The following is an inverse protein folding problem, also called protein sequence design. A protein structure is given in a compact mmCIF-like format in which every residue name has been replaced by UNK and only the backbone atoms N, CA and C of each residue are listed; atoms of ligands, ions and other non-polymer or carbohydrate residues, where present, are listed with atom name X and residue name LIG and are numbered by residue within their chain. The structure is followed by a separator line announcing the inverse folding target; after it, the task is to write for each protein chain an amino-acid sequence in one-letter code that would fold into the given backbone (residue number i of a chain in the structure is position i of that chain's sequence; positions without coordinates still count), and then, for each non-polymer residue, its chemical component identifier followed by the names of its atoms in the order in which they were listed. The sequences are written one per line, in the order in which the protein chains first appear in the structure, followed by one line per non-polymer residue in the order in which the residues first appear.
data_IF_193546317533
#
_entry.id   IF_193546317533
#
_cell.length_a   1.000
_cell.length_b   1.000
_cell.length_c   1.000
_cell.angle_alpha   90.00
_cell.angle_beta   90.00
_cell.angle_gamma   90.00
#
_symmetry.space_group_name_H-M   'P 1'
#
loop_
_entity.id
_entity.type
_entity.pdbx_description
1 polymer ?
#
# COMPACT_ATOMS: atom_id res chain seq x y z
N UNK A 1 -7.67 5.28 1.26
CA UNK A 1 -8.21 5.93 3.10
C UNK A 1 -7.27 6.31 4.20
N UNK A 2 -7.73 6.80 5.17
CA UNK A 2 -7.02 6.55 6.43
C UNK A 2 -7.67 7.22 7.59
N UNK A 3 -7.06 6.49 8.81
CA UNK A 3 -7.54 6.87 10.11
C UNK A 3 -7.91 8.34 10.71
N UNK A 4 -7.68 9.06 9.46
CA UNK A 4 -8.12 10.51 9.88
C UNK A 4 -9.09 11.16 9.05
N UNK A 5 -9.69 11.04 8.24
CA UNK A 5 -10.44 11.01 6.67
C UNK A 5 -11.50 9.99 6.68
N UNK A 6 -11.68 9.17 7.18
CA UNK A 6 -12.28 7.92 7.19
C UNK A 6 -13.55 8.03 6.99
N UNK A 7 -14.44 9.21 8.02
CA UNK A 7 -15.64 9.20 8.41
C UNK A 7 -16.14 9.88 7.33
N UNK A 8 -15.84 10.85 6.97
CA UNK A 8 -15.85 11.73 5.37
C UNK A 8 -15.44 11.30 4.42
N UNK A 9 -14.37 10.56 4.11
CA UNK A 9 -13.99 10.29 2.82
C UNK A 9 -15.15 8.76 2.52
N UNK A 10 -14.96 7.77 3.54
CA UNK A 10 -15.36 6.76 3.08
C UNK A 10 -16.71 6.84 1.91
N UNK A 11 -18.01 7.91 3.08
CA UNK A 11 -19.47 8.03 2.32
C UNK A 11 -19.16 8.54 0.77
N UNK A 12 -18.28 9.20 1.01
CA UNK A 12 -17.86 9.99 -0.37
C UNK A 12 -17.58 9.18 -1.49
N UNK A 13 -16.40 8.31 -1.15
CA UNK A 13 -15.93 7.46 -2.12
C UNK A 13 -16.59 6.55 -2.81
N UNK A 14 -17.59 5.69 -1.51
CA UNK A 14 -18.79 5.19 -2.22
C UNK A 14 -19.68 6.00 -3.06
N UNK A 15 -20.42 6.82 -2.95
CA UNK A 15 -21.11 7.37 -3.45
C UNK A 15 -20.75 8.03 -4.79
N UNK A 16 -19.16 8.10 -5.05
CA UNK A 16 -18.64 8.20 -6.40
C UNK A 16 -18.34 6.85 -7.21
N UNK A 17 -18.88 5.82 -6.57
CA UNK A 17 -19.08 4.32 -7.06
C UNK A 17 -17.98 3.74 -6.94
N UNK A 18 -16.76 3.49 -5.82
CA UNK A 18 -15.27 2.73 -5.52
C UNK A 18 -16.29 1.85 -5.30
N UNK A 19 -15.83 0.44 -6.06
CA UNK A 19 -16.04 -0.91 -5.64
C UNK A 19 -15.11 -1.60 -4.29
N UNK A 20 -14.10 -0.94 -4.28
CA UNK A 20 -13.31 -1.14 -3.30
C UNK A 20 -12.78 -0.11 -2.40
N UNK A 21 -12.46 -0.07 -0.85
CA UNK A 21 -11.51 0.61 -0.63
C UNK A 21 -10.39 0.17 -0.32
N UNK A 22 -9.47 0.73 -0.21
CA UNK A 22 -7.89 0.54 0.70
C UNK A 22 -7.51 1.38 1.66
N UNK A 23 -6.84 0.80 3.17
CA UNK A 23 -6.51 1.62 4.31
C UNK A 23 -5.02 1.32 4.24
N UNK A 24 -4.70 2.77 3.47
CA UNK A 24 -3.23 2.22 3.50
C UNK A 24 -2.50 3.32 4.31
N UNK A 25 -1.17 2.65 5.02
CA UNK A 25 -0.43 2.72 6.20
C UNK A 25 0.75 2.15 6.10
N UNK A 26 1.70 3.19 6.58
CA UNK A 26 3.24 2.53 7.15
C UNK A 26 3.22 1.57 7.63
N UNK A 27 2.58 1.26 9.21
CA UNK A 27 2.38 0.94 9.84
C UNK A 27 0.94 -0.17 9.88
N UNK A 28 0.03 -1.27 9.30
CA UNK A 28 -0.56 -1.79 9.30
C UNK A 28 -1.42 -2.70 10.88
N UNK A 29 -0.47 -3.07 11.68
CA UNK A 29 -0.57 -3.71 13.04
C UNK A 29 -1.13 -2.31 13.74
N UNK A 30 -2.11 -1.59 13.49
CA UNK A 30 -2.51 -0.66 14.65
C UNK A 30 -4.18 -0.61 15.07
N UNK A 31 -4.26 -0.28 16.27
CA UNK A 31 -5.80 0.09 16.18
C UNK A 31 -7.10 1.40 15.66
N UNK A 32 -5.96 2.04 14.38
CA UNK A 32 -6.41 2.93 13.77
C UNK A 32 -6.80 2.27 12.53
N UNK A 33 -6.09 1.13 11.78
CA UNK A 33 -6.47 0.34 11.11
C UNK A 33 -8.50 -0.79 11.32
N UNK A 34 -8.27 -1.21 12.30
CA UNK A 34 -9.46 -2.02 13.15
C UNK A 34 -10.11 -0.71 13.22
N UNK A 35 -10.07 0.39 13.96
CA UNK A 35 -11.29 1.42 13.63
C UNK A 35 -12.12 1.48 12.80
N UNK A 36 -11.05 2.00 11.41
CA UNK A 36 -11.75 2.50 10.03
C UNK A 36 -12.11 1.32 9.75
N UNK A 37 -11.84 -0.04 9.50
CA UNK A 37 -12.74 -1.57 9.62
C UNK A 37 -13.78 -1.68 10.49
N UNK A 38 -13.57 -1.31 11.17
CA UNK A 38 -15.10 -1.13 11.71
C UNK A 38 -16.25 -0.84 11.79
N UNK A 39 -15.89 1.06 11.09
CA UNK A 39 -16.87 1.78 10.71
C UNK A 39 -17.63 1.48 9.41
N UNK A 40 -16.40 1.20 8.37
CA UNK A 40 -17.13 0.43 7.30
C UNK A 40 -17.69 -1.07 7.53
N UNK A 41 -17.30 -1.72 8.31
CA UNK A 41 -18.84 -3.05 8.66
C UNK A 41 -19.97 -2.08 9.63
N UNK A 42 -20.39 -1.77 9.83
CA UNK A 42 -21.24 -1.09 10.65
C UNK A 42 -21.97 0.06 9.93
N UNK A 43 -21.71 0.57 8.78
CA UNK A 43 -22.43 1.82 8.55
C UNK A 43 -22.59 0.78 6.69
N UNK A 44 -21.87 0.02 6.15
CA UNK A 44 -21.91 -0.40 5.29
C UNK A 44 -21.85 -2.40 4.92
N UNK A 45 -21.60 -2.94 5.78
CA UNK A 45 -21.94 -4.57 6.39
C UNK A 45 -20.73 -4.93 5.18
N UNK A 46 -21.19 -6.35 4.53
CA UNK A 46 -20.38 -6.59 3.53
C UNK A 46 -20.49 -6.12 2.05
N UNK A 47 -21.26 -4.77 1.77
CA UNK A 47 -21.56 -4.68 0.67
C UNK A 47 -20.55 -3.96 0.15
N UNK A 48 -19.54 -3.20 0.86
CA UNK A 48 -18.39 -2.44 0.73
C UNK A 48 -17.05 -3.29 1.06
N UNK A 49 -16.29 -3.71 0.31
CA UNK A 49 -14.80 -4.71 0.68
C UNK A 49 -13.70 -3.05 0.98
N UNK A 50 -13.10 -3.41 1.95
CA UNK A 50 -12.09 -2.99 1.99
C UNK A 50 -10.85 -3.82 2.65
N UNK A 51 -9.71 -3.59 2.10
CA UNK A 51 -8.30 -3.67 2.18
C UNK A 51 -7.70 -3.54 3.14
N UNK A 52 -6.66 -3.62 3.93
CA UNK A 52 -5.51 -3.28 5.22
C UNK A 52 -4.26 -3.60 4.79
N UNK A 53 -3.34 -2.33 5.31
CA UNK A 53 -1.75 -2.51 5.25
C UNK A 53 -1.61 -1.25 5.50
N UNK A 54 -0.24 -1.39 6.05
CA UNK A 54 0.61 -2.69 5.21
C UNK A 54 1.15 -3.40 6.72
N UNK A 55 1.67 -4.62 6.37
CA UNK A 55 1.94 -5.78 7.37
C UNK A 55 3.05 -6.08 6.77
N UNK A 56 4.09 -7.10 7.82
CA UNK A 56 5.19 -7.71 7.26
C UNK A 56 5.27 -9.21 8.03
N UNK A 57 4.48 -9.39 9.11
CA UNK A 57 4.05 -10.86 9.73
C UNK A 57 2.98 -10.98 9.92
N UNK A 58 3.29 -12.48 10.44
CA UNK A 58 1.77 -13.46 10.49
C UNK A 58 0.62 -12.94 11.57
N UNK A 59 1.28 -12.09 12.60
CA UNK A 59 0.40 -11.48 13.45
C UNK A 59 -0.65 -10.38 13.43
N UNK A 60 0.43 -9.64 12.41
CA UNK A 60 0.04 -7.95 11.58
C UNK A 60 -1.19 -8.64 10.83
N UNK A 61 -1.16 -9.80 9.88
CA UNK A 61 -2.08 -10.18 8.93
C UNK A 61 -3.55 -10.85 10.15
N UNK A 62 -2.99 -11.45 11.02
CA UNK A 62 -3.79 -11.83 11.47
C UNK A 62 -5.20 -10.93 12.10
N UNK A 63 -4.58 -10.27 12.68
CA UNK A 63 -5.05 -9.01 13.08
C UNK A 63 -6.13 -8.39 12.59
N UNK A 64 -5.44 -8.15 10.68
CA UNK A 64 -6.84 -7.44 10.00
C UNK A 64 -7.88 -8.08 9.14
N UNK A 65 -7.55 -9.51 9.64
CA UNK A 65 -8.49 -10.44 8.86
C UNK A 65 -9.29 -10.64 10.18
N UNK A 66 -8.81 -10.74 11.08
CA UNK A 66 -9.79 -10.81 12.58
C UNK A 66 -10.93 -9.66 12.64
N UNK A 67 -10.49 -8.68 12.15
CA UNK A 67 -10.85 -7.12 12.12
C UNK A 67 -11.85 -7.01 10.95
N UNK A 68 -11.74 -8.20 10.10
CA UNK A 68 -12.60 -8.26 8.97
C UNK A 68 -12.23 -7.12 7.71
N UNK A 69 -10.93 -7.23 6.97
CA UNK A 69 -10.43 -6.81 6.06
C UNK A 69 -10.87 -8.10 4.89
N UNK A 70 -10.84 -7.45 3.87
CA UNK A 70 -11.44 -8.64 2.51
C UNK A 70 -10.33 -8.49 2.01
N UNK A 71 -8.68 -8.25 2.09
CA UNK A 71 -7.95 -8.28 1.61
C UNK A 71 -6.95 -7.72 2.61
N UNK A 72 -5.42 -8.19 2.24
CA UNK A 72 -4.21 -7.16 3.43
C UNK A 72 -3.02 -7.29 1.93
N UNK A 73 -2.18 -5.75 2.41
CA UNK A 73 -1.27 -4.99 1.76
C UNK A 73 -0.19 -5.62 2.74
N UNK A 74 0.60 -6.69 1.95
CA UNK A 74 1.72 -6.80 2.77
C UNK A 74 3.48 -6.14 1.94
N UNK A 75 3.61 -5.57 3.16
CA UNK A 75 5.35 -4.86 2.65
C UNK A 75 5.13 -3.71 3.01
N UNK A 76 6.43 -3.65 4.30
CA UNK A 76 6.76 -1.74 4.87
C UNK A 76 8.06 -1.38 4.55
N UNK A 77 8.32 -0.45 3.78
CA UNK A 77 9.18 -0.15 3.16
C UNK A 77 10.13 -0.61 2.07
N UNK A 78 9.53 -1.49 1.19
CA UNK A 78 10.13 -1.68 -0.02
C UNK A 78 10.53 -0.94 -1.18
N UNK A 79 9.51 -0.18 -1.29
CA UNK A 79 9.57 0.81 -2.30
C UNK A 79 11.10 1.58 -2.72
N UNK A 80 11.52 1.48 -3.67
CA UNK A 80 12.15 2.20 -3.78
C UNK A 80 12.61 3.83 -3.59
N UNK A 81 11.30 4.36 -3.79
CA UNK A 81 11.86 5.65 -3.19
C UNK A 81 11.30 6.27 -1.64
N UNK A 82 10.83 4.69 -0.98
CA UNK A 82 10.39 4.68 0.57
C UNK A 82 11.75 4.96 1.33
N UNK A 83 11.56 5.88 2.47
CA UNK A 83 12.66 6.14 3.35
C UNK A 83 11.98 5.43 4.84
N UNK A 84 10.82 4.77 4.94
CA UNK A 84 10.26 3.92 6.05
C UNK A 84 10.76 3.71 7.15
N UNK A 85 12.07 2.31 6.51
CA UNK A 85 12.89 1.89 7.10
C UNK A 85 14.03 2.68 7.76
N UNK A 86 14.37 3.85 7.25
CA UNK A 86 15.59 4.34 7.83
C UNK A 86 14.72 5.53 8.87
N UNK A 87 13.85 6.19 8.29
CA UNK A 87 13.05 7.19 9.26
C UNK A 87 12.40 6.72 10.37
N UNK A 88 11.52 5.34 10.50
CA UNK A 88 10.44 4.50 11.80
C UNK A 88 11.83 3.10 12.13
N UNK A 89 12.78 3.13 11.32
CA UNK A 89 13.42 1.92 11.99
C UNK A 89 12.55 0.25 12.21
N UNK A 90 11.32 0.40 10.88
CA UNK A 90 10.63 -0.43 10.64
C UNK A 90 10.55 -1.04 9.50
N UNK A 91 10.45 -2.54 9.26
CA UNK A 91 10.39 -3.31 8.00
C UNK A 91 10.83 -4.53 8.19
N UNK A 92 10.34 -4.88 6.77
CA UNK A 92 10.93 -6.61 6.58
C UNK A 92 11.86 -6.57 5.29
N UNK A 93 12.36 -7.80 5.20
CA UNK A 93 12.49 -8.32 3.19
C UNK A 93 11.26 -8.78 3.17
N UNK A 94 11.01 -7.98 1.78
CA UNK A 94 9.51 -8.62 0.81
C UNK A 94 9.25 -10.29 0.89
N UNK A 95 10.37 -10.79 0.55
CA UNK A 95 10.25 -12.66 0.44
C UNK A 95 9.77 -13.03 1.54
N UNK A 96 10.79 -12.83 2.55
CA UNK A 96 10.29 -13.41 4.22
C UNK A 96 9.03 -12.94 4.37
N UNK A 97 8.50 -11.93 4.75
CA UNK A 97 7.07 -11.03 4.81
C UNK A 97 6.14 -11.75 3.79
N UNK A 98 6.43 -11.76 2.78
CA UNK A 98 5.18 -12.39 2.09
C UNK A 98 5.10 -14.16 2.08
N UNK A 99 6.00 -15.48 2.23
CA UNK A 99 6.45 -16.51 2.56
C UNK A 99 5.45 -16.61 3.98
N UNK A 100 6.38 -15.84 5.04
CA UNK A 100 5.35 -15.67 6.26
C UNK A 100 4.18 -15.61 6.49
N UNK A 101 3.57 -14.56 5.73
CA UNK A 101 2.02 -13.93 5.62
C UNK A 101 1.21 -14.90 4.74
N UNK A 102 1.79 -15.57 3.91
CA UNK A 102 0.82 -16.60 3.20
C UNK A 102 0.69 -17.65 3.41
N UNK A 103 1.61 -17.86 4.40
CA UNK A 103 1.33 -19.41 5.66
C UNK A 103 0.06 -19.22 6.34
N UNK A 104 0.44 -17.45 6.93
CA UNK A 104 -0.67 -17.37 8.21
C UNK A 104 -1.95 -17.20 7.17
N UNK A 105 -2.16 -16.85 6.19
CA UNK A 105 -3.42 -16.47 5.08
C UNK A 105 -4.00 -17.82 5.18
N UNK A 106 -3.20 -19.15 4.63
CA UNK A 106 -3.55 -20.90 4.45
C UNK A 106 -3.91 -21.22 5.64
N UNK A 107 -3.27 -20.75 6.88
CA UNK A 107 -3.71 -21.75 7.87
C UNK A 107 -4.91 -20.83 9.01
N UNK A 108 -5.41 -19.55 8.60
CA UNK A 108 -6.64 -19.32 8.61
C UNK A 108 -7.33 -19.66 7.83
N UNK A 109 -7.42 -19.93 6.37
CA UNK A 109 -8.26 -20.51 5.73
C UNK A 109 -8.63 -21.87 6.00
N UNK A 110 -7.79 -22.70 6.72
CA UNK A 110 -8.00 -23.91 7.43
C UNK A 110 -9.24 -23.95 8.20
N UNK A 111 -8.65 -22.89 8.92
CA UNK A 111 -9.49 -22.99 10.37
C UNK A 111 -10.75 -22.41 10.68
N UNK A 112 -10.92 -21.04 9.07
CA UNK A 112 -12.26 -20.45 9.29
C UNK A 112 -12.78 -20.40 7.94
N UNK A 113 -12.79 -21.22 6.77
CA UNK A 113 -13.16 -21.29 5.61
C UNK A 113 -13.27 -19.70 4.84
N UNK A 114 -12.46 -18.67 5.61
CA UNK A 114 -12.29 -17.63 5.04
C UNK A 114 -11.32 -17.28 4.41
N UNK A 115 -11.34 -17.26 3.06
CA UNK A 115 -9.82 -16.58 2.30
C UNK A 115 -9.64 -15.08 2.22
N UNK A 116 -8.55 -14.91 3.17
CA UNK A 116 -8.79 -13.46 2.50
C UNK A 116 -7.19 -13.33 2.00
N UNK A 117 -7.05 -12.54 0.26
CA UNK A 117 -6.10 -12.21 -0.22
C UNK A 117 -5.05 -11.40 0.60
N UNK A 118 -4.01 -11.81 0.00
CA UNK A 118 -2.72 -10.73 0.08
C UNK A 118 -2.00 -10.16 -1.14
N UNK A 119 -1.79 -8.99 -1.16
CA UNK A 119 -0.85 -8.02 -1.89
C UNK A 119 0.37 -8.29 -2.06
N UNK A 120 1.20 -7.96 -2.45
CA UNK A 120 2.55 -7.61 -2.56
C UNK A 120 2.50 -6.63 -3.13
N UNK A 121 3.25 -5.70 -2.04
CA UNK A 121 3.38 -4.16 -2.29
C UNK A 121 4.76 -3.57 -2.27
N UNK A 122 5.41 -2.98 -3.14
CA UNK A 122 6.75 -2.71 -2.97
C UNK A 122 7.67 -3.71 -3.59
N UNK A 123 8.73 -3.14 -3.99
CA UNK A 123 10.08 -3.96 -3.84
C UNK A 123 10.27 -4.77 -5.53
N UNK A 124 8.76 -4.60 -6.59
CA UNK A 124 8.71 -5.09 -7.77
C UNK A 124 9.44 -4.06 -9.00
N UNK A 125 10.56 -4.28 -9.55
CA UNK A 125 11.00 -3.49 -10.07
C UNK A 125 11.13 -4.26 -11.64
N UNK A 126 11.23 -5.88 -12.07
CA UNK A 126 11.42 -6.37 -12.70
C UNK A 126 10.37 -7.40 -12.87
N UNK A 127 9.89 -8.14 -14.45
CA UNK A 127 9.08 -8.77 -14.61
C UNK A 127 8.98 -10.01 -13.79
N UNK A 128 10.48 -10.24 -13.26
CA UNK A 128 10.87 -11.69 -12.62
C UNK A 128 10.71 -11.87 -11.00
N UNK A 129 10.82 -10.03 -10.95
CA UNK A 129 10.13 -9.99 -9.49
C UNK A 129 8.76 -10.55 -9.37
N UNK A 130 7.76 -10.13 -10.26
CA UNK A 130 6.12 -10.31 -10.33
C UNK A 130 5.71 -11.91 -10.11
N UNK A 131 6.82 -12.97 -10.89
CA UNK A 131 6.63 -14.29 -11.03
C UNK A 131 6.83 -15.04 -9.42
N UNK A 132 7.66 -14.07 -9.31
CA UNK A 132 8.73 -14.65 -7.84
C UNK A 132 7.42 -14.40 -6.64
N UNK A 133 7.17 -13.32 -6.78
CA UNK A 133 5.67 -12.90 -5.45
C UNK A 133 4.70 -13.67 -5.77
N UNK A 134 4.11 -14.10 -6.82
CA UNK A 134 3.38 -14.89 -6.95
C UNK A 134 3.55 -16.25 -6.52
N UNK A 135 4.81 -16.94 -6.79
CA UNK A 135 5.26 -17.94 -6.47
C UNK A 135 5.37 -18.16 -4.68
N UNK A 136 5.37 -17.22 -4.20
CA UNK A 136 5.70 -16.98 -2.86
C UNK A 136 4.61 -16.97 -1.92
N UNK A 137 2.95 -17.00 -2.65
CA UNK A 137 1.70 -16.82 -2.25
C UNK A 137 1.04 -15.27 -2.32
N UNK A 138 1.86 -14.45 -3.04
CA UNK A 138 0.92 -13.04 -3.53
C UNK A 138 -0.16 -13.79 -4.42
N UNK A 139 -1.39 -12.81 -3.88
CA UNK A 139 -2.86 -13.15 -4.91
C UNK A 139 -2.84 -11.88 -5.89
N UNK A 140 -1.96 -11.05 -5.54
CA UNK A 140 -2.17 -9.81 -6.42
C UNK A 140 -0.54 -8.65 -6.05
N UNK A 141 -0.33 -8.05 -6.96
CA UNK A 141 0.59 -6.80 -6.74
C UNK A 141 0.33 -5.72 -6.96
N UNK A 142 1.03 -4.72 -6.48
CA UNK A 142 1.08 -3.37 -6.05
C UNK A 142 2.62 -2.47 -6.68
N UNK A 143 2.74 -2.43 -7.53
CA UNK A 143 3.75 -1.42 -8.23
C UNK A 143 4.09 -0.16 -8.53
N UNK A 144 4.69 0.56 -7.85
CA UNK A 144 4.59 1.73 -8.31
C UNK A 144 5.75 2.33 -9.64
N UNK A 145 7.09 1.94 -8.86
CA UNK A 145 8.08 2.22 -10.06
C UNK A 145 8.01 1.76 -11.62
N UNK A 146 7.78 0.38 -11.78
CA UNK A 146 7.15 0.14 -12.78
C UNK A 146 6.74 0.31 -13.35
N UNK A 147 5.24 0.96 -13.04
CA UNK A 147 4.35 1.55 -13.88
C UNK A 147 4.34 3.01 -14.03
N UNK A 148 5.18 3.89 -13.33
CA UNK A 148 6.22 5.37 -13.47
C UNK A 148 6.79 5.44 -14.82
N UNK A 149 7.12 4.52 -15.28
CA UNK A 149 8.16 4.81 -16.32
C UNK A 149 7.25 4.48 -17.75
N UNK A 150 6.47 4.24 -17.91
CA UNK A 150 5.05 4.46 -19.11
C UNK A 150 4.57 5.08 -19.69
N UNK A 151 3.76 5.54 -20.73
CA UNK A 151 3.68 7.31 -21.22
C UNK A 151 2.14 6.96 -20.62
N UNK A 152 0.98 6.44 -19.95
CA UNK A 152 0.24 6.15 -19.46
C UNK A 152 0.87 6.91 -17.96
N UNK A 153 1.94 6.99 -17.53
CA UNK A 153 2.06 8.07 -16.30
C UNK A 153 2.31 9.54 -16.51
N UNK A 154 1.46 10.33 -15.66
CA UNK A 154 0.98 11.62 -15.69
C UNK A 154 2.65 12.30 -15.98
N UNK A 155 3.71 12.47 -15.52
CA UNK A 155 4.86 13.01 -15.64
C UNK A 155 5.32 12.93 -16.98
N UNK A 156 5.92 14.38 -16.98
CA UNK A 156 7.18 14.83 -18.54
C UNK A 156 7.77 12.85 -18.67
N UNK A 157 8.46 13.32 -20.13
CA UNK A 157 9.14 12.51 -20.52
C UNK A 157 10.40 13.58 -20.11
N UNK A 158 11.69 13.03 -19.65
CA UNK A 158 12.60 14.22 -19.97
C UNK A 158 14.18 13.35 -20.25
N UNK A 159 15.03 14.17 -20.57
CA UNK A 159 16.62 13.66 -21.20
C UNK A 159 17.60 13.72 -19.85
N UNK A 160 17.84 13.43 -19.10
CA UNK A 160 18.72 13.17 -18.24
C UNK A 160 20.32 12.53 -18.47
N UNK A 161 21.39 12.98 -18.56
CA UNK A 161 22.39 12.71 -19.12
C UNK A 161 22.27 11.15 -20.51
N UNK A 162 21.84 12.58 -21.60
CA UNK A 162 21.59 11.45 -22.68
C UNK A 162 19.94 10.44 -22.58
N UNK A 163 19.66 10.19 -21.82
CA UNK A 163 18.52 8.93 -21.37
C UNK A 163 17.41 9.76 -20.97
N UNK A 164 16.07 8.67 -21.83
CA UNK A 164 14.93 9.31 -21.47
C UNK A 164 14.67 8.92 -20.09
N UNK A 165 14.24 9.52 -19.37
CA UNK A 165 13.53 9.24 -17.82
C UNK A 165 11.99 9.82 -17.62
N UNK A 166 11.73 9.23 -16.44
CA UNK A 166 10.20 10.08 -15.86
C UNK A 166 10.38 10.17 -14.52
N UNK A 167 9.86 11.38 -13.92
CA UNK A 167 9.96 11.62 -12.75
C UNK A 167 8.89 10.79 -11.96
N UNK A 168 9.26 10.07 -10.58
CA UNK A 168 9.12 9.50 -10.05
C UNK A 168 9.18 9.79 -8.23
N UNK A 169 7.96 9.71 -7.29
CA UNK A 169 8.55 10.09 -6.34
C UNK A 169 7.75 9.61 -5.15
N UNK A 170 8.19 9.86 -3.88
CA UNK A 170 6.68 8.55 -2.89
C UNK A 170 6.20 9.87 -2.54
N UNK A 171 4.82 8.69 -2.07
CA UNK A 171 3.49 9.36 -1.19
C UNK A 171 3.70 10.53 0.02
N UNK A 172 4.97 9.81 0.94
CA UNK A 172 5.55 10.06 1.55
C UNK A 172 6.50 11.51 1.67
N UNK A 173 7.14 12.06 0.29
CA UNK A 173 8.07 13.04 -0.10
C UNK A 173 7.18 14.46 0.25
N UNK A 174 8.20 15.30 -0.32
CA UNK A 174 7.98 16.82 0.07
C UNK A 174 7.03 17.35 -1.07
N UNK A 175 7.84 16.56 -1.99
CA UNK A 175 6.97 16.69 -3.18
C UNK A 175 5.41 16.50 -3.43
N UNK A 176 5.08 15.15 -2.86
CA UNK A 176 3.49 14.31 -2.87
C UNK A 176 2.98 15.62 -2.00
N UNK A 177 3.04 16.34 -0.69
CA UNK A 177 2.83 17.11 -0.21
C UNK A 177 2.04 18.25 -0.58
N UNK A 178 3.18 18.77 -1.86
CA UNK A 178 3.13 19.86 -2.56
C UNK A 178 1.90 19.91 -3.46
N UNK A 179 1.32 18.67 -3.71
CA UNK A 179 0.16 18.63 -4.20
C UNK A 179 -1.01 18.24 -3.76
N UNK A 180 -1.34 18.70 -2.51
CA UNK A 180 -2.47 18.79 -1.63
C UNK A 180 -2.89 17.19 -1.00
N UNK A 181 -2.20 16.64 -1.68
CA UNK A 181 -2.93 14.81 -1.55
C UNK A 181 -2.94 14.55 0.29
N UNK A 182 -2.05 15.80 1.18
CA UNK A 182 -2.17 15.64 2.59
C UNK A 182 -2.33 16.39 3.33
N UNK A 183 -2.70 17.76 2.59
CA UNK A 183 -2.70 18.98 3.15
C UNK A 183 -4.70 18.52 3.62
N UNK A 184 -4.23 18.31 4.88
CA UNK A 184 -5.47 18.51 6.22
C UNK A 184 -5.69 20.21 6.44
N UNK A 185 -5.43 21.24 5.96
CA UNK A 185 -5.93 22.22 6.21
C UNK A 185 -4.86 23.21 6.29
N UNK A 186 -3.69 23.10 5.54
CA UNK A 186 -2.33 23.96 6.14
C UNK A 186 -1.89 23.91 7.30
N UNK A 187 -2.04 22.79 7.98
CA UNK A 187 -1.15 23.23 9.32
C UNK A 187 -0.61 21.52 9.82
N UNK A 188 -0.68 20.76 8.96
CA UNK A 188 -0.22 19.33 9.56
C UNK A 188 1.24 19.26 8.44
N UNK A 189 2.06 19.47 9.04
CA UNK A 189 3.38 19.12 8.46
C UNK A 189 3.67 17.55 8.77
N UNK A 190 3.73 16.92 8.29
CA UNK A 190 4.80 15.19 8.17
C UNK A 190 5.72 16.00 9.59
N UNK A 191 5.76 15.25 10.33
CA UNK A 191 6.61 15.59 11.59
C UNK A 191 8.00 14.94 10.79
N UNK A 192 8.18 14.03 9.83
CA UNK A 192 9.04 13.42 8.83
C UNK A 192 8.67 13.38 7.62
N UNK A 193 10.04 12.76 6.66
CA UNK A 193 9.55 12.51 5.03
C UNK A 193 9.71 11.21 5.53
N UNK A 194 8.89 10.40 4.57
CA UNK A 194 8.61 9.09 4.48
C UNK A 194 9.25 8.52 2.98
N UNK A 195 9.26 9.50 2.40
CA UNK A 195 9.72 9.20 0.63
C UNK A 195 10.51 10.17 0.43
N UNK A 196 11.32 9.89 -1.55
CA UNK A 196 12.21 10.75 -2.06
C UNK A 196 11.41 11.21 -2.96
N UNK A 197 12.02 11.71 -3.74
CA UNK A 197 11.83 12.04 -5.42
C UNK A 197 12.85 11.18 -5.91
N UNK A 198 12.92 10.98 -7.22
CA UNK A 198 13.91 10.00 -8.31
C UNK A 198 13.89 10.32 -9.69
N UNK A 199 13.97 9.42 -10.56
CA UNK A 199 13.57 9.34 -11.60
C UNK A 199 13.69 7.62 -12.02
N UNK A 200 12.75 7.69 -13.14
CA UNK A 200 12.95 5.78 -13.36
C UNK A 200 13.33 5.82 -15.00
N UNK A 201 13.93 5.15 -15.61
CA UNK A 201 13.96 5.24 -17.01
C UNK A 201 12.73 4.77 -17.94
N UNK A 202 12.57 5.72 -18.76
CA UNK A 202 11.29 5.25 -19.56
C UNK A 202 11.43 4.18 -20.31
N UNK A 203 10.01 3.66 -20.29
CA UNK A 203 10.13 2.35 -21.36
C UNK A 203 8.84 2.38 -22.47
N UNK A 204 8.19 3.25 -22.54
CA UNK A 204 7.60 3.22 -23.56
C UNK A 204 5.71 4.08 -23.43
#
# INVERSE_FOLDING_TARGET
INSRDYAERVPALIEAGADVLCIDSSEGFSCWQKKTIDFVREKYGDSVKVGAGNVVDADGFLFLAEAGADFVKVGIGGGSICITRETKGIGRGQATALIEVAAARDDYYKRTGVYIPICSDGGLVHDYHMTLALAMGADFLMMGRYFARFDESPTAKLIVNGSYVKEYWGEGSNRARNWQRYDLGGQSKLSFEEGVDSYVTYAG
#
